data_IF_969809387655
#
_entry.id   IF_969809387655
#
_cell.length_a   1.000
_cell.length_b   1.000
_cell.length_c   1.000
_cell.angle_alpha   90.00
_cell.angle_beta   90.00
_cell.angle_gamma   90.00
#
_symmetry.space_group_name_H-M   'P 1'
#
loop_
_entity.id
_entity.type
_entity.pdbx_description
1 polymer ?
#
# COMPACT_ATOMS: atom_id res chain seq x y z
N UNK A 1 0.47 4.48 -19.64
CA UNK A 1 1.04 3.72 -19.48
C UNK A 1 2.84 3.72 -18.75
N UNK A 2 2.89 3.55 -17.42
CA UNK A 2 4.28 3.95 -17.08
C UNK A 2 5.11 2.84 -16.08
N UNK A 3 5.97 1.92 -17.07
CA UNK A 3 6.68 1.00 -16.13
C UNK A 3 7.98 1.92 -15.94
N UNK A 4 7.84 1.21 -14.57
CA UNK A 4 8.72 1.93 -13.79
C UNK A 4 10.13 0.68 -13.00
N UNK A 5 11.02 1.11 -12.91
CA UNK A 5 12.10 -0.12 -12.26
C UNK A 5 12.78 0.75 -11.00
N UNK A 6 12.40 1.50 -10.49
CA UNK A 6 13.02 2.19 -9.19
C UNK A 6 12.34 2.36 -7.78
N UNK A 7 12.68 2.55 -6.53
CA UNK A 7 11.62 2.95 -5.35
C UNK A 7 11.47 4.49 -5.32
N UNK A 8 11.98 5.26 -6.11
CA UNK A 8 11.99 6.59 -6.26
C UNK A 8 10.72 6.99 -7.20
N UNK A 9 10.68 5.84 -8.16
CA UNK A 9 9.29 6.37 -8.95
C UNK A 9 7.60 6.19 -7.90
N UNK A 10 7.51 5.53 -7.04
CA UNK A 10 6.31 5.35 -6.70
C UNK A 10 5.68 6.64 -5.94
N UNK A 11 7.19 7.48 -5.57
CA UNK A 11 6.51 8.80 -4.88
C UNK A 11 6.35 9.70 -5.74
N UNK A 12 6.47 9.66 -7.02
CA UNK A 12 6.18 10.36 -8.16
C UNK A 12 4.95 10.65 -8.45
N UNK A 13 4.81 8.77 -8.64
CA UNK A 13 3.31 8.29 -9.24
C UNK A 13 2.19 8.96 -7.59
N UNK A 14 2.34 8.59 -6.60
CA UNK A 14 0.92 8.98 -5.99
C UNK A 14 0.60 9.91 -5.64
N UNK A 15 1.91 11.01 -6.29
CA UNK A 15 0.86 12.40 -6.72
C UNK A 15 0.06 12.58 -8.13
N UNK A 16 0.60 11.79 -8.38
CA UNK A 16 -0.41 11.66 -9.94
C UNK A 16 -1.44 10.62 -10.44
N UNK A 17 -2.23 10.00 -9.52
CA UNK A 17 -3.33 9.14 -9.04
C UNK A 17 -3.39 8.24 -10.18
N UNK A 18 -2.13 7.16 -10.87
CA UNK A 18 -2.57 6.35 -12.00
C UNK A 18 -2.76 4.93 -11.60
N UNK A 19 -2.00 4.33 -12.90
CA UNK A 19 -1.38 2.83 -11.94
C UNK A 19 -0.26 2.97 -12.60
N UNK A 20 0.53 1.88 -11.85
CA UNK A 20 2.14 1.77 -11.74
C UNK A 20 2.03 0.36 -12.35
N UNK A 21 3.05 -0.16 -13.36
CA UNK A 21 3.06 -1.68 -13.31
C UNK A 21 5.37 -1.32 -13.42
N UNK A 22 5.64 -2.00 -12.15
CA UNK A 22 6.41 -2.72 -12.05
C UNK A 22 7.05 -4.14 -11.80
N UNK A 23 8.07 -4.80 -12.28
CA UNK A 23 8.00 -6.15 -12.61
C UNK A 23 6.77 -7.39 -12.48
N UNK A 24 5.91 -6.83 -13.29
CA UNK A 24 4.80 -7.36 -13.80
C UNK A 24 3.87 -7.33 -12.42
N UNK A 25 4.02 -6.65 -11.38
CA UNK A 25 3.17 -5.98 -10.72
C UNK A 25 2.26 -4.92 -10.99
N UNK A 26 1.00 -4.77 -10.50
CA UNK A 26 0.11 -4.12 -10.78
C UNK A 26 -0.37 -2.96 -9.75
N UNK A 27 0.16 -1.97 -10.10
CA UNK A 27 -0.36 -1.23 -8.41
C UNK A 27 -1.51 0.03 -9.10
N UNK A 28 -2.61 -0.08 -8.28
CA UNK A 28 -3.55 0.38 -8.84
C UNK A 28 -4.24 1.35 -7.58
N UNK A 29 -4.65 2.60 -7.72
CA UNK A 29 -5.34 3.13 -6.34
C UNK A 29 -6.80 2.96 -6.64
N UNK A 30 -7.78 2.47 -5.47
CA UNK A 30 -8.98 2.21 -5.74
C UNK A 30 -9.67 3.54 -4.80
N UNK A 31 -9.86 4.79 -5.80
CA UNK A 31 -10.63 5.99 -4.92
C UNK A 31 -12.25 5.37 -4.54
N UNK A 32 -12.42 5.21 -3.12
CA UNK A 32 -13.75 5.08 -3.02
C UNK A 32 -14.42 6.50 -2.12
N UNK A 33 -14.75 7.11 -2.81
CA UNK A 33 -15.51 8.46 -2.30
C UNK A 33 -16.43 8.56 -1.10
N UNK A 34 -16.48 6.88 -1.05
CA UNK A 34 -17.74 6.62 0.05
C UNK A 34 -17.12 6.13 1.46
N UNK A 35 -15.95 5.56 1.21
CA UNK A 35 -15.34 4.84 2.17
C UNK A 35 -14.67 5.79 3.03
N UNK A 36 -14.71 6.13 3.98
CA UNK A 36 -13.40 6.37 4.89
C UNK A 36 -11.88 6.20 4.98
N UNK A 37 -11.40 5.79 3.74
CA UNK A 37 -9.87 4.56 3.70
C UNK A 37 -9.50 5.12 1.94
N UNK A 38 -8.53 5.61 1.94
CA UNK A 38 -7.54 5.31 0.77
C UNK A 38 -7.22 3.44 0.52
N UNK A 39 -7.57 3.40 -0.75
CA UNK A 39 -7.80 1.61 -0.77
C UNK A 39 -6.28 1.41 -1.98
N UNK A 40 -5.49 0.61 -1.98
CA UNK A 40 -4.41 0.37 -3.09
C UNK A 40 -4.65 -1.09 -3.50
N UNK A 41 -4.77 -1.36 -4.75
CA UNK A 41 -4.69 -2.97 -5.27
C UNK A 41 -3.56 -3.13 -6.03
N UNK A 42 -2.30 -4.31 -5.30
CA UNK A 42 -1.61 -4.58 -5.87
C UNK A 42 -1.49 -6.18 -6.19
N UNK A 43 -1.88 -6.23 -7.52
CA UNK A 43 -2.22 -7.57 -8.30
C UNK A 43 -0.36 -8.14 -9.00
N UNK A 44 -1.33 -9.50 -8.46
CA UNK A 44 0.49 -10.51 -9.29
C UNK A 44 -0.07 -10.92 -10.47
N UNK A 45 0.95 -11.76 -11.43
CA UNK A 45 1.22 -12.14 -12.59
C UNK A 45 -0.51 -13.00 -12.48
N UNK A 46 -0.70 -14.10 -11.83
CA UNK A 46 -1.72 -15.09 -11.70
C UNK A 46 -2.85 -14.41 -11.09
N UNK A 47 -3.30 -12.89 -11.15
CA UNK A 47 -4.58 -12.84 -10.84
C UNK A 47 -4.66 -12.19 -9.91
N UNK A 48 -4.35 -12.93 -8.85
CA UNK A 48 -4.07 -12.54 -7.50
C UNK A 48 -4.00 -11.08 -7.14
N UNK A 49 -4.82 -10.42 -5.85
CA UNK A 49 -4.33 -9.31 -5.24
C UNK A 49 -3.90 -9.18 -3.99
N UNK A 50 -3.44 -7.80 -3.38
CA UNK A 50 -3.83 -7.33 -2.16
C UNK A 50 -4.44 -6.16 -2.04
N UNK A 51 -5.56 -5.58 -1.64
CA UNK A 51 -6.09 -4.40 -1.24
C UNK A 51 -5.49 -4.29 0.22
N UNK A 52 -4.69 -2.88 0.12
CA UNK A 52 -4.49 -2.69 1.28
C UNK A 52 -4.82 -0.89 1.37
N UNK A 53 -5.68 -1.25 2.98
CA UNK A 53 -6.86 0.17 3.02
C UNK A 53 -5.67 0.97 3.91
N UNK A 54 -5.81 2.14 3.58
CA UNK A 54 -5.14 3.14 4.65
C UNK A 54 -6.30 3.95 5.22
N UNK A 55 -6.84 3.65 6.58
CA UNK A 55 -7.72 4.71 7.28
C UNK A 55 -7.54 6.06 7.69
N UNK A 56 -8.65 7.05 7.16
CA UNK A 56 -8.24 8.48 7.10
C UNK A 56 -7.45 8.80 8.73
N UNK A 57 -7.67 7.82 9.50
CA UNK A 57 -7.58 8.59 11.16
C UNK A 57 -6.12 8.41 11.11
N UNK A 58 -5.72 7.41 10.38
CA UNK A 58 -4.23 7.23 10.42
C UNK A 58 -3.49 8.30 9.79
N UNK A 59 -4.10 9.08 7.97
CA UNK A 59 -3.49 10.54 7.74
C UNK A 59 -3.83 11.48 8.59
N UNK A 60 -4.20 11.55 9.50
CA UNK A 60 -5.10 12.44 10.02
C UNK A 60 -3.82 12.48 11.24
N UNK A 61 -3.48 11.47 11.99
CA UNK A 61 -2.25 10.94 12.96
C UNK A 61 -0.85 11.60 12.17
N UNK A 62 -0.44 10.75 10.99
CA UNK A 62 0.41 11.39 10.95
C UNK A 62 0.66 12.96 10.45
N UNK A 63 0.04 13.40 9.66
CA UNK A 63 -0.40 15.04 9.59
C UNK A 63 0.20 15.80 10.74
N UNK A 64 0.10 15.09 11.47
CA UNK A 64 -0.34 16.23 12.75
C UNK A 64 1.11 15.64 13.79
N UNK A 65 1.92 14.87 12.93
CA UNK A 65 3.47 14.65 13.19
C UNK A 65 4.49 15.23 12.28
N UNK A 66 5.40 16.59 12.75
CA UNK A 66 6.16 17.29 12.22
C UNK A 66 7.01 16.23 11.27
N UNK A 67 7.61 16.91 10.27
CA UNK A 67 8.08 15.87 9.28
C UNK A 67 8.44 14.82 8.68
N UNK A 68 6.35 14.75 8.80
CA UNK A 68 6.04 13.34 8.23
C UNK A 68 5.21 13.42 7.29
N UNK A 69 5.12 13.17 6.43
CA UNK A 69 4.16 12.77 4.85
C UNK A 69 3.89 11.85 5.04
N UNK A 70 2.41 11.51 4.57
CA UNK A 70 1.47 10.52 4.80
C UNK A 70 2.08 9.93 3.07
N UNK A 71 2.17 10.47 1.94
CA UNK A 71 2.16 10.19 0.82
C UNK A 71 3.32 9.35 0.74
N UNK A 72 4.66 9.75 1.62
CA UNK A 72 5.97 9.19 1.79
C UNK A 72 5.66 7.85 2.44
N UNK A 73 5.08 7.76 3.48
CA UNK A 73 4.63 6.38 4.35
C UNK A 73 3.60 5.85 3.39
N UNK A 74 3.17 5.80 2.84
CA UNK A 74 2.02 5.14 2.22
C UNK A 74 3.25 4.30 0.75
N UNK A 75 3.89 5.24 0.16
CA UNK A 75 4.56 4.88 -0.91
C UNK A 75 5.81 3.83 -0.29
N UNK A 76 6.54 3.88 1.24
CA UNK A 76 7.33 3.40 1.62
C UNK A 76 6.56 1.59 2.27
N UNK A 77 5.07 1.69 2.71
CA UNK A 77 4.28 0.74 2.71
C UNK A 77 4.08 -0.34 1.19
N UNK A 78 3.51 0.49 0.65
CA UNK A 78 3.22 0.02 -0.83
C UNK A 78 4.56 -0.75 -1.45
N UNK A 79 5.98 -0.32 -1.35
CA UNK A 79 7.07 -0.81 -2.06
C UNK A 79 7.58 -1.97 -0.97
N UNK A 80 7.50 -1.77 0.55
CA UNK A 80 7.36 -3.07 1.52
C UNK A 80 6.04 -4.34 0.90
N UNK A 81 5.41 -4.15 0.52
CA UNK A 81 4.43 -5.29 0.20
C UNK A 81 4.65 -5.59 -0.86
N UNK A 82 5.31 -5.36 -2.23
CA UNK A 82 5.73 -5.41 -3.21
C UNK A 82 6.56 -7.26 -3.13
N UNK A 83 7.09 -7.22 -2.38
CA UNK A 83 7.88 -8.74 -2.17
C UNK A 83 7.02 -9.91 -1.78
N UNK A 84 5.44 -9.38 -0.87
CA UNK A 84 4.89 -10.08 -0.20
C UNK A 84 3.65 -10.61 -1.46
N UNK A 85 3.57 -9.71 -2.58
CA UNK A 85 2.32 -10.05 -3.20
C UNK A 85 2.63 -11.23 -4.08
N UNK A 86 3.83 -11.30 -5.08
CA UNK A 86 4.47 -11.91 -5.50
C UNK A 86 4.00 -13.64 -5.54
N UNK A 87 3.67 -13.79 -4.44
CA UNK A 87 3.34 -15.65 -3.60
C UNK A 87 2.05 -15.49 -2.95
N UNK A 88 1.38 -14.45 -4.01
CA UNK A 88 0.00 -14.84 -3.16
C UNK A 88 -1.11 -15.81 -3.83
N UNK A 89 -1.81 -16.91 -3.68
CA UNK A 89 -2.33 -18.04 -3.85
C UNK A 89 -3.93 -17.11 -3.87
N UNK A 90 -4.36 -16.43 -3.24
CA UNK A 90 -5.62 -16.11 -3.56
C UNK A 90 -5.98 -14.32 -3.05
N UNK A 91 -6.78 -13.90 -3.32
CA UNK A 91 -7.17 -12.35 -2.90
C UNK A 91 -7.01 -12.22 -1.40
N UNK A 92 -6.65 -10.92 -1.23
CA UNK A 92 -6.52 -10.68 0.63
C UNK A 92 -6.68 -9.17 0.86
N UNK A 93 -6.86 -8.68 2.16
CA UNK A 93 -6.68 -7.29 2.23
C UNK A 93 -6.24 -7.16 3.77
N UNK A 94 -5.08 -6.14 3.93
CA UNK A 94 -4.53 -5.95 4.38
C UNK A 94 -4.66 -4.28 5.05
N UNK A 95 -5.55 -3.94 6.26
CA UNK A 95 -6.14 -2.62 6.81
C UNK A 95 -4.98 -2.20 7.77
N UNK A 96 -4.33 -1.26 7.40
CA UNK A 96 -3.58 -0.72 7.82
C UNK A 96 -3.44 0.14 9.14
N UNK A 97 -3.86 0.10 10.04
CA UNK A 97 -4.21 1.07 11.68
C UNK A 97 -2.88 1.29 12.26
N UNK A 98 -3.08 2.23 13.14
CA UNK A 98 -1.47 2.72 14.55
C UNK A 98 -1.16 1.43 14.94
N UNK A 99 -2.42 0.36 15.30
CA UNK A 99 -2.08 -0.65 16.45
C UNK A 99 -0.86 -2.07 15.30
N UNK A 100 -1.20 -1.91 13.89
CA UNK A 100 -0.78 -3.24 13.20
C UNK A 100 1.09 -2.09 12.64
N UNK A 101 0.99 -1.04 12.59
CA UNK A 101 2.14 -0.40 12.12
C UNK A 101 3.38 0.21 13.56
N UNK A 102 2.69 0.29 14.55
CA UNK A 102 3.10 0.98 15.68
C UNK A 102 3.31 1.85 15.32
N UNK A 103 3.58 3.43 16.67
CA UNK A 103 3.78 4.37 16.69
C UNK A 103 5.13 4.84 16.05
N UNK A 104 6.04 4.15 15.70
CA UNK A 104 7.32 4.58 14.69
C UNK A 104 6.57 4.73 12.93
N UNK A 105 5.53 4.40 12.75
CA UNK A 105 5.43 4.48 11.39
C UNK A 105 6.05 3.91 10.33
N UNK A 106 6.62 2.79 10.60
CA UNK A 106 7.78 1.98 9.91
C UNK A 106 6.75 1.15 9.04
N UNK A 107 7.29 0.81 7.92
CA UNK A 107 6.94 -0.11 7.03
C UNK A 107 6.61 -1.54 7.41
N UNK A 108 5.43 -2.29 7.20
CA UNK A 108 5.62 -3.57 7.65
C UNK A 108 6.32 -4.27 6.89
N UNK A 109 7.19 -5.37 7.87
CA UNK A 109 7.61 -6.72 7.32
C UNK A 109 7.45 -7.37 6.83
N UNK A 110 7.58 -7.92 5.35
CA UNK A 110 6.85 -9.12 4.81
C UNK A 110 6.11 -10.51 5.82
N UNK A 111 6.34 -10.51 6.63
CA UNK A 111 5.96 -11.78 8.05
C UNK A 111 4.90 -10.87 8.65
N UNK A 112 5.43 -9.34 9.01
CA UNK A 112 4.36 -9.31 9.74
C UNK A 112 3.08 -8.76 9.27
N UNK A 113 3.38 -8.13 7.53
CA UNK A 113 1.80 -8.15 7.09
C UNK A 113 1.47 -9.38 6.28
N UNK A 114 1.62 -10.34 6.38
CA UNK A 114 1.25 -11.17 5.64
C UNK A 114 0.19 -12.19 7.16
N UNK A 115 0.60 -12.21 8.39
CA UNK A 115 0.10 -12.10 9.68
C UNK A 115 -1.30 -11.56 9.77
N UNK A 116 -1.64 -10.37 9.37
CA UNK A 116 -2.64 -9.33 9.24
C UNK A 116 -3.19 -9.11 8.00
N UNK A 117 -3.13 -10.31 7.53
CA UNK A 117 -4.08 -10.76 5.34
C UNK A 117 -5.35 -11.50 6.14
N UNK A 118 -6.00 -10.58 5.58
CA UNK A 118 -7.80 -11.36 5.73
C UNK A 118 -8.27 -11.20 3.75
N UNK A 119 -8.12 -12.98 4.12
CA UNK A 119 -9.01 -13.57 2.78
C UNK A 119 -10.43 -12.73 2.49
N UNK A 120 -9.96 -12.60 0.79
CA UNK A 120 -11.50 -12.17 0.12
C UNK A 120 -12.00 -12.77 -1.19
#
# INVERSE_FOLDING_TARGET
MVSLSSKKEIVLFLKLGGFIIMDNTVISKIESRLEHSKVWKISNQAGHYLEVVFKYDLENEIRNIRNFSFNRFESEQLNALLSTVDSLEQNYRLELSQENIGSGYLPLSADKARSCFTAI
#
